data_IF_241436259454
#
_entry.id   IF_241436259454
#
_cell.length_a   1.000
_cell.length_b   1.000
_cell.length_c   1.000
_cell.angle_alpha   90.00
_cell.angle_beta   90.00
_cell.angle_gamma   90.00
#
_symmetry.space_group_name_H-M   'P 1'
#
loop_
_entity.id
_entity.type
_entity.pdbx_description
1 polymer ?
#
# COMPACT_ATOMS: atom_id res chain seq x y z
N UNK A 1 23.94 -2.12 -8.08
CA UNK A 1 22.57 -2.64 -7.47
C UNK A 1 21.60 -1.63 -7.59
N UNK A 2 20.89 -2.28 -8.00
CA UNK A 2 19.21 -1.26 -8.34
C UNK A 2 18.42 -1.33 -7.15
N UNK A 3 18.28 -0.34 -6.42
CA UNK A 3 16.78 -0.37 -5.31
C UNK A 3 16.14 -0.24 -5.92
N UNK A 4 14.44 0.02 -6.07
CA UNK A 4 13.58 0.27 -5.98
C UNK A 4 13.21 1.73 -5.40
N UNK A 5 13.82 1.80 -4.49
CA UNK A 5 13.63 3.44 -3.88
C UNK A 5 14.69 4.44 -3.86
N UNK A 6 14.81 5.43 -3.63
CA UNK A 6 15.47 6.36 -4.04
C UNK A 6 15.51 7.89 -3.29
N UNK A 7 15.83 8.36 -1.98
CA UNK A 7 15.83 9.77 -1.54
C UNK A 7 16.85 10.38 -1.70
N UNK A 8 17.68 10.57 -2.53
CA UNK A 8 18.65 11.84 -2.58
C UNK A 8 18.29 13.16 -3.60
N UNK A 9 16.77 13.08 -3.19
CA UNK A 9 16.39 14.89 -3.88
C UNK A 9 15.83 15.13 -2.86
N UNK A 10 15.90 16.96 -2.49
CA UNK A 10 15.09 18.14 -1.97
C UNK A 10 13.98 18.56 -3.20
N UNK A 11 12.72 18.55 -2.69
CA UNK A 11 12.50 19.50 -3.92
C UNK A 11 11.39 20.30 -3.28
N UNK A 12 11.81 21.77 -3.24
CA UNK A 12 11.72 23.14 -2.71
C UNK A 12 11.46 23.03 -1.33
N UNK A 13 12.94 22.44 -0.72
CA UNK A 13 13.31 21.99 0.60
C UNK A 13 12.52 20.57 1.67
N UNK A 14 11.30 19.99 0.85
CA UNK A 14 11.03 18.76 1.20
C UNK A 14 11.63 17.37 0.67
N UNK A 15 11.92 16.17 1.76
CA UNK A 15 12.14 15.24 1.20
C UNK A 15 11.67 14.47 -0.26
N UNK A 16 12.09 13.89 -0.86
CA UNK A 16 11.70 13.56 -1.74
C UNK A 16 12.13 12.01 -1.69
N UNK A 17 10.78 10.93 -1.67
CA UNK A 17 11.19 9.35 -2.37
C UNK A 17 10.45 9.25 -3.26
N UNK A 18 11.70 8.55 -4.15
CA UNK A 18 11.40 8.09 -5.64
C UNK A 18 10.90 6.34 -5.45
N UNK A 19 9.88 5.54 -5.89
CA UNK A 19 9.80 4.21 -6.16
C UNK A 19 9.22 3.93 -7.36
N UNK A 20 10.32 3.25 -7.99
CA UNK A 20 10.76 2.60 -9.52
C UNK A 20 10.91 1.82 -9.42
N UNK A 21 9.99 0.75 -10.37
CA UNK A 21 10.37 -0.73 -10.43
C UNK A 21 9.72 -1.43 -9.67
N UNK A 22 10.29 -3.10 -9.57
CA UNK A 22 9.11 -3.90 -8.76
C UNK A 22 9.73 -3.83 -7.11
N UNK A 23 8.52 -3.97 -6.37
CA UNK A 23 8.56 -4.04 -5.04
C UNK A 23 8.93 -5.00 -4.24
N UNK A 24 10.29 -5.33 -3.69
CA UNK A 24 10.37 -6.75 -3.57
C UNK A 24 11.03 -6.73 -1.98
N UNK A 25 11.19 -7.50 -1.62
CA UNK A 25 11.29 -8.22 0.14
C UNK A 25 12.71 -8.77 -0.41
N UNK A 26 13.12 -9.32 -1.03
CA UNK A 26 14.61 -9.71 -1.08
C UNK A 26 14.94 -9.49 -2.40
N UNK A 27 16.53 -9.01 -2.72
CA UNK A 27 17.16 -9.38 -3.72
C UNK A 27 17.46 -10.41 -4.57
N UNK A 28 17.02 -10.61 -5.67
CA UNK A 28 16.79 -11.93 -7.01
C UNK A 28 18.48 -12.35 -6.61
N UNK A 29 19.36 -11.73 -6.41
CA UNK A 29 20.47 -11.93 -6.31
C UNK A 29 21.06 -11.97 -4.99
N UNK A 30 21.16 -12.12 -4.29
CA UNK A 30 21.29 -12.38 -2.97
C UNK A 30 22.05 -11.64 -2.49
N UNK A 31 21.98 -10.29 -2.59
CA UNK A 31 22.19 -9.11 -2.32
C UNK A 31 21.02 -8.36 -1.05
N UNK A 32 22.01 -8.42 -0.07
CA UNK A 32 20.90 -7.60 1.28
C UNK A 32 19.88 -6.18 1.30
N UNK A 33 19.49 -5.85 -0.48
CA UNK A 33 18.44 -5.18 -0.25
C UNK A 33 17.10 -5.78 0.26
N UNK A 34 16.42 -5.46 1.53
CA UNK A 34 15.79 -6.08 2.12
C UNK A 34 14.81 -4.48 3.00
N UNK A 35 13.52 -4.95 2.83
CA UNK A 35 12.68 -3.54 3.50
C UNK A 35 13.28 -3.04 4.91
N UNK A 36 14.72 -3.88 5.59
CA UNK A 36 15.09 -3.20 7.01
C UNK A 36 15.95 -2.30 6.53
N UNK A 37 16.54 -2.48 5.44
CA UNK A 37 17.53 -0.96 4.90
C UNK A 37 16.70 0.32 4.12
N UNK A 38 15.46 -0.22 3.44
CA UNK A 38 14.54 0.65 3.51
C UNK A 38 14.25 1.61 4.94
N UNK A 39 13.86 0.74 5.59
CA UNK A 39 13.60 0.98 6.55
C UNK A 39 14.24 2.37 7.56
N UNK A 40 15.96 1.78 7.22
CA UNK A 40 16.39 2.25 8.04
C UNK A 40 17.10 3.65 7.32
N UNK A 41 16.94 3.80 5.81
CA UNK A 41 17.02 4.96 5.22
C UNK A 41 15.94 5.89 5.26
N UNK A 42 14.97 5.77 5.21
CA UNK A 42 13.44 6.40 6.10
C UNK A 42 13.22 6.77 6.80
N UNK A 43 14.01 6.04 8.52
CA UNK A 43 13.92 6.34 9.38
C UNK A 43 15.15 7.84 9.87
N UNK A 44 16.09 7.99 8.59
CA UNK A 44 16.16 9.52 8.92
C UNK A 44 15.57 10.61 8.03
N UNK A 45 15.00 10.60 7.50
CA UNK A 45 13.81 11.32 6.75
C UNK A 45 12.82 12.09 7.91
N UNK A 46 13.33 13.26 8.49
CA UNK A 46 12.25 14.24 9.07
C UNK A 46 11.69 15.23 8.50
N UNK A 47 10.43 15.68 8.49
CA UNK A 47 9.72 16.92 8.49
C UNK A 47 8.81 16.23 6.99
N UNK A 48 8.14 17.01 6.06
CA UNK A 48 7.83 16.59 5.13
C UNK A 48 8.45 16.27 3.67
N UNK A 49 7.21 14.93 2.81
CA UNK A 49 8.14 13.71 2.32
C UNK A 49 6.79 14.45 1.38
N UNK A 50 7.57 14.17 0.09
CA UNK A 50 6.45 13.68 -1.07
C UNK A 50 7.27 12.26 -2.02
N UNK A 51 6.07 11.17 -1.95
CA UNK A 51 6.31 9.88 -2.93
C UNK A 51 5.86 10.01 -4.05
N UNK A 52 6.92 9.76 -5.09
CA UNK A 52 6.51 9.54 -5.89
C UNK A 52 6.56 7.87 -6.53
N UNK A 53 6.14 7.53 -7.06
CA UNK A 53 5.22 6.55 -7.72
C UNK A 53 5.59 5.58 -9.01
N UNK A 54 6.46 5.01 -9.54
CA UNK A 54 5.71 4.63 -11.01
C UNK A 54 6.36 2.48 -10.37
N UNK A 55 5.77 1.76 -10.22
CA UNK A 55 6.07 0.57 -9.92
C UNK A 55 4.55 -0.46 -10.58
N UNK A 56 4.79 -1.39 -11.02
CA UNK A 56 4.09 -2.54 -11.52
C UNK A 56 3.29 -3.32 -10.26
N UNK A 57 4.01 -2.77 -8.88
CA UNK A 57 3.74 -4.14 -7.69
C UNK A 57 4.82 -5.12 -7.33
N UNK A 58 5.01 -5.38 -6.90
CA UNK A 58 5.53 -6.59 -6.61
C UNK A 58 4.81 -7.68 -4.73
N UNK A 59 5.83 -7.50 -3.87
CA UNK A 59 5.63 -8.08 -2.64
C UNK A 59 4.73 -6.98 -2.03
N UNK A 60 3.77 -8.03 -1.50
CA UNK A 60 2.58 -7.15 -0.55
C UNK A 60 3.37 -6.72 0.48
N UNK A 61 3.39 -7.62 1.15
CA UNK A 61 4.08 -7.55 2.67
C UNK A 61 5.25 -6.55 2.90
N UNK A 62 6.44 -6.69 1.38
CA UNK A 62 6.99 -5.39 1.59
C UNK A 62 6.26 -3.68 1.30
N UNK A 63 5.08 -4.14 0.71
CA UNK A 63 4.11 -2.78 0.30
C UNK A 63 3.47 -2.46 1.51
N UNK A 64 2.91 -3.61 1.75
CA UNK A 64 2.34 -3.04 3.51
C UNK A 64 3.49 -2.31 4.58
N UNK A 65 4.56 -2.64 4.28
CA UNK A 65 5.62 -2.42 5.70
C UNK A 65 5.82 -0.93 5.00
N UNK A 66 6.34 -0.22 4.30
CA UNK A 66 6.45 0.75 3.57
C UNK A 66 5.07 1.74 4.02
N UNK A 67 3.85 1.29 3.51
CA UNK A 67 2.70 2.01 4.04
C UNK A 67 2.66 2.33 4.94
N UNK A 68 3.15 1.45 6.34
CA UNK A 68 2.43 1.51 7.62
C UNK A 68 3.77 2.57 8.13
N UNK A 69 4.76 2.33 7.54
CA UNK A 69 6.30 3.79 7.79
C UNK A 69 5.58 5.05 7.63
N UNK A 70 5.58 5.11 6.00
CA UNK A 70 4.79 5.93 6.01
C UNK A 70 3.53 6.92 6.88
N UNK A 71 2.71 6.14 7.15
CA UNK A 71 1.51 6.48 7.77
C UNK A 71 1.48 6.79 8.84
N UNK A 72 3.02 6.17 9.57
CA UNK A 72 3.13 6.63 11.33
C UNK A 72 4.78 8.10 10.73
N UNK A 73 5.01 8.26 9.45
CA UNK A 73 5.48 9.44 9.59
C UNK A 73 4.87 10.56 10.12
N UNK A 74 5.72 11.71 11.26
CA UNK A 74 5.35 12.43 11.37
C UNK A 74 4.89 13.69 10.83
N UNK A 75 5.72 14.02 9.17
CA UNK A 75 5.82 15.26 8.36
C UNK A 75 4.17 14.47 7.81
N UNK A 76 4.34 15.55 6.83
CA UNK A 76 2.85 15.69 5.69
C UNK A 76 3.36 14.35 4.86
N UNK A 77 3.05 13.34 4.34
CA UNK A 77 3.14 12.60 3.15
C UNK A 77 2.27 13.26 2.30
N UNK A 78 3.01 13.52 1.11
CA UNK A 78 2.38 13.83 -0.30
C UNK A 78 2.80 12.55 -1.48
N UNK A 79 1.55 11.79 -1.94
CA UNK A 79 1.77 10.68 -2.96
C UNK A 79 1.25 11.43 -4.17
N UNK A 80 2.31 11.10 -5.30
CA UNK A 80 2.40 11.25 -6.40
C UNK A 80 2.55 9.73 -7.19
N UNK A 81 1.92 10.02 -7.99
CA UNK A 81 1.83 8.65 -9.26
C UNK A 81 2.48 9.24 -10.50
N UNK A 82 3.82 9.03 -11.30
CA UNK A 82 4.46 8.89 -11.57
C UNK A 82 4.55 8.57 -13.39
N UNK A 83 3.96 7.41 -13.16
CA UNK A 83 3.82 6.15 -14.23
C UNK A 83 2.60 5.64 -13.67
N UNK A 84 2.95 4.57 -13.27
CA UNK A 84 2.54 3.54 -12.50
C UNK A 84 2.12 3.19 -10.88
N UNK A 85 0.96 2.53 -10.39
CA UNK A 85 1.23 1.94 -9.04
C UNK A 85 0.05 1.22 -9.36
N UNK A 86 0.70 -0.59 -9.55
CA UNK A 86 -0.18 -1.27 -9.06
C UNK A 86 -0.29 -2.57 -8.44
N UNK A 87 -0.64 -3.06 -8.36
CA UNK A 87 -0.67 -4.29 -6.89
C UNK A 87 -0.73 -3.97 -5.93
N UNK A 88 0.53 -4.56 -5.19
CA UNK A 88 1.27 -3.87 -4.08
C UNK A 88 1.78 -1.89 -3.92
N UNK A 89 2.04 -1.47 -5.10
CA UNK A 89 2.08 -0.19 -5.44
C UNK A 89 0.73 0.79 -4.60
N UNK A 90 -0.28 0.09 -5.31
CA UNK A 90 -1.57 0.83 -5.04
C UNK A 90 -2.09 0.91 -4.15
N UNK A 91 -1.46 0.41 -2.76
CA UNK A 91 -1.51 -0.50 -0.89
C UNK A 91 -0.90 1.37 -0.49
N UNK A 92 0.59 1.42 -1.26
CA UNK A 92 1.58 2.46 -1.60
C UNK A 92 0.87 3.72 -1.22
N UNK A 93 0.29 3.84 -2.62
CA UNK A 93 -0.52 4.89 -2.96
C UNK A 93 -1.91 5.22 -2.07
N UNK A 94 -2.26 4.88 -1.26
CA UNK A 94 -3.63 5.23 -0.94
C UNK A 94 -3.69 5.68 0.48
N UNK A 95 -4.34 7.01 0.54
CA UNK A 95 -4.64 7.82 1.36
C UNK A 95 -5.26 6.87 3.02
N UNK A 96 -4.63 7.49 3.65
CA UNK A 96 -4.69 7.23 5.04
C UNK A 96 -6.28 6.71 5.55
N UNK A 97 -7.33 7.51 4.94
CA UNK A 97 -8.86 7.53 5.10
C UNK A 97 -9.09 6.56 3.95
N UNK A 98 -8.51 5.96 2.80
CA UNK A 98 -8.54 5.10 1.97
C UNK A 98 -8.26 3.84 2.32
N UNK A 99 -7.44 3.95 3.29
CA UNK A 99 -6.62 2.43 3.63
C UNK A 99 -7.73 1.67 4.72
N UNK A 100 -8.10 2.82 5.45
CA UNK A 100 -8.89 2.41 6.87
C UNK A 100 -10.39 1.84 6.41
N UNK A 101 -10.38 2.74 5.32
CA UNK A 101 -11.91 2.05 4.58
C UNK A 101 -11.57 0.54 4.06
N UNK A 102 -10.41 0.60 3.48
CA UNK A 102 -10.21 -0.91 2.44
C UNK A 102 -10.09 -1.61 3.61
N UNK A 103 -9.21 -1.72 4.51
CA UNK A 103 -9.35 -1.95 5.32
C UNK A 103 -10.48 -2.84 6.97
N UNK A 104 -11.34 -2.04 6.82
CA UNK A 104 -12.91 -2.43 7.25
C UNK A 104 -13.43 -2.98 6.38
N UNK A 105 -13.54 -2.72 5.08
CA UNK A 105 -14.22 -3.68 3.90
C UNK A 105 -13.57 -4.76 3.65
N UNK A 106 -12.51 -5.16 3.89
CA UNK A 106 -11.73 -6.49 4.10
C UNK A 106 -11.76 -7.27 4.70
N UNK A 107 -11.85 -6.46 5.85
CA UNK A 107 -12.09 -7.60 7.20
C UNK A 107 -13.59 -8.09 7.44
N UNK A 108 -14.40 -7.31 7.08
CA UNK A 108 -15.67 -7.58 7.03
C UNK A 108 -16.19 -8.72 6.00
N UNK A 109 -15.56 -8.62 4.72
CA UNK A 109 -15.91 -9.49 3.66
C UNK A 109 -15.47 -10.58 3.73
N UNK A 110 -14.13 -10.81 4.88
CA UNK A 110 -13.46 -11.91 4.83
C UNK A 110 -14.28 -12.86 5.24
N UNK A 111 -14.87 -12.64 6.44
CA UNK A 111 -15.60 -13.04 7.74
C UNK A 111 -17.03 -13.37 6.89
N UNK A 112 -17.58 -12.82 5.88
CA UNK A 112 -18.55 -12.95 4.94
C UNK A 112 -18.42 -14.34 4.14
N UNK A 113 -17.21 -13.89 3.23
CA UNK A 113 -17.08 -15.20 2.46
C UNK A 113 -16.44 -16.41 2.91
N UNK A 114 -15.88 -16.43 4.40
CA UNK A 114 -15.86 -18.00 5.06
C UNK A 114 -17.47 -18.47 5.77
N UNK A 115 -18.46 -17.54 5.98
CA UNK A 115 -19.79 -17.83 5.85
C UNK A 115 -20.19 -18.58 4.64
N UNK A 116 -20.12 -17.60 3.91
CA UNK A 116 -20.54 -17.93 2.49
C UNK A 116 -20.08 -19.47 1.96
N UNK A 117 -18.95 -20.16 2.51
CA UNK A 117 -18.08 -21.28 2.08
C UNK A 117 -18.27 -22.40 3.21
N UNK A 118 -18.78 -21.97 4.02
CA UNK A 118 -19.71 -22.69 5.44
C UNK A 118 -20.92 -23.26 4.82
N UNK A 119 -22.19 -22.77 3.55
CA UNK A 119 -23.24 -22.89 3.51
C UNK A 119 -23.84 -21.92 4.24
N UNK A 120 -23.68 -21.06 5.18
CA UNK A 120 -24.42 -20.84 6.45
C UNK A 120 -25.17 -19.49 5.81
N UNK A 121 -24.59 -18.50 4.28
CA UNK A 121 -25.54 -18.07 3.86
C UNK A 121 -24.96 -17.81 2.43
N UNK A 122 -26.26 -17.48 1.36
CA UNK A 122 -26.58 -17.52 0.01
C UNK A 122 -26.02 -16.60 -0.73
N UNK A 123 -25.37 -17.27 -2.53
CA UNK A 123 -24.76 -16.51 -2.84
C UNK A 123 -25.63 -14.93 -2.46
N UNK A 124 -26.51 -15.08 -2.98
CA UNK A 124 -27.60 -13.88 -2.65
C UNK A 124 -27.51 -13.13 -1.72
N UNK A 125 -27.51 -13.52 -1.05
CA UNK A 125 -27.27 -12.95 1.00
C UNK A 125 -25.74 -12.60 0.51
N UNK A 126 -24.91 -13.11 0.17
CA UNK A 126 -23.37 -12.36 0.15
C UNK A 126 -23.73 -11.32 -0.59
N UNK A 127 -23.88 -11.12 -1.42
CA UNK A 127 -24.28 -10.21 -2.95
C UNK A 127 -24.82 -8.90 -2.27
N UNK A 128 -25.86 -8.93 -1.49
CA UNK A 128 -26.58 -8.09 -0.57
C UNK A 128 -25.82 -7.17 0.33
N UNK A 129 -25.03 -8.00 1.01
CA UNK A 129 -24.16 -7.51 1.94
C UNK A 129 -22.51 -6.90 1.63
N UNK A 130 -22.42 -7.48 0.44
CA UNK A 130 -21.20 -6.86 0.29
C UNK A 130 -21.51 -5.81 -0.79
N UNK A 131 -22.70 -5.45 -1.42
CA UNK A 131 -23.39 -4.22 -1.70
C UNK A 131 -23.50 -3.18 -0.89
N UNK A 132 -24.28 -3.41 0.45
CA UNK A 132 -23.90 -2.41 1.66
C UNK A 132 -22.68 -2.23 2.62
N UNK A 133 -21.95 -3.35 2.17
CA UNK A 133 -20.33 -2.75 2.64
C UNK A 133 -19.73 -2.53 1.76
N UNK A 134 -19.55 -2.33 0.26
CA UNK A 134 -19.37 -1.48 -0.28
C UNK A 134 -19.64 0.31 -0.65
N UNK A 135 -21.24 -0.01 0.23
CA UNK A 135 -21.60 1.52 -0.36
C UNK A 135 -21.36 2.18 1.17
N UNK A 136 -20.83 1.58 2.16
CA UNK A 136 -20.85 2.17 3.73
C UNK A 136 -18.87 2.66 3.75
N UNK A 137 -18.61 1.41 3.02
CA UNK A 137 -17.27 1.44 3.49
C UNK A 137 -16.18 2.56 2.16
N UNK A 138 -16.65 2.58 1.18
CA UNK A 138 -16.61 3.40 -0.16
C UNK A 138 -14.85 2.46 -0.45
N UNK A 139 -14.84 0.82 -0.68
CA UNK A 139 -13.33 0.82 -0.63
C UNK A 139 -12.70 1.33 -1.74
N UNK A 140 -11.70 1.40 -2.26
CA UNK A 140 -10.39 1.70 -3.39
C UNK A 140 -10.65 0.86 -4.36
N UNK A 141 -10.38 -0.81 -3.82
CA UNK A 141 -10.56 -1.95 -4.89
C UNK A 141 -11.92 -2.53 -4.99
N UNK A 142 -12.51 -2.73 -3.74
CA UNK A 142 -13.73 -3.29 -4.21
C UNK A 142 -13.72 -4.70 -3.88
N UNK A 143 -14.32 -5.57 -4.89
CA UNK A 143 -14.44 -7.24 -5.72
C UNK A 143 -13.30 -7.46 -6.05
N UNK A 144 -12.23 -6.17 -6.64
CA UNK A 144 -11.09 -6.86 -7.66
C UNK A 144 -10.15 -8.25 -6.42
#
# INVERSE_FOLDING_TARGET
MRKFWNFNEMENGENVLRLDGEIASESWWGDEVTPKLFMSEFAKCDGNITVWINSPGGDVVAGSQIYTALKEHKGQVTVKIDGIAASAASVIAMTKDQFDREKNYRVSISIIKSLLSKGIISEKDYRKIDTKLAQKYCPVFGNL
#
